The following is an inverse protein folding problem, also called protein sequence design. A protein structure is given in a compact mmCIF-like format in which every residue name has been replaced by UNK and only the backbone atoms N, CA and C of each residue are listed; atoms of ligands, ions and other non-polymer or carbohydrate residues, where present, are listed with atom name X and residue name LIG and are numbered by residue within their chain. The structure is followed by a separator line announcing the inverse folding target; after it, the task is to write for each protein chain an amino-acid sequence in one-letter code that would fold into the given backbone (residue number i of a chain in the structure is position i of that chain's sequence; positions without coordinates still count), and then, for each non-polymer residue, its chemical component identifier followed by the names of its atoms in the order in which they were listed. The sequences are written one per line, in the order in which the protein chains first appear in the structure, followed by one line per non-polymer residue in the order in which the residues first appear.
data_IF_658890365574
#
_entry.id   IF_658890365574
#
_cell.length_a   1.000
_cell.length_b   1.000
_cell.length_c   1.000
_cell.angle_alpha   90.00
_cell.angle_beta   90.00
_cell.angle_gamma   90.00
#
_symmetry.space_group_name_H-M   'P 1'
#
loop_
_entity.id
_entity.type
_entity.pdbx_description
1 polymer ?
#
# COMPACT_ATOMS: atom_id res chain seq x y z
N UNK A 1 12.05 8.92 -21.98
CA UNK A 1 13.01 7.69 -21.80
C UNK A 1 12.16 6.51 -20.73
N UNK A 2 11.96 5.44 -21.30
CA UNK A 2 10.96 4.35 -21.14
C UNK A 2 10.87 2.96 -20.35
N UNK A 3 13.13 2.94 -20.50
CA UNK A 3 13.79 2.04 -20.29
C UNK A 3 13.01 1.49 -19.35
N UNK A 4 12.47 -0.08 -19.63
CA UNK A 4 12.25 -1.11 -19.01
C UNK A 4 11.05 -0.96 -18.53
N UNK A 5 10.09 0.53 -18.46
CA UNK A 5 8.86 0.25 -18.14
C UNK A 5 8.26 -0.64 -19.23
N UNK A 6 7.04 -1.79 -18.70
CA UNK A 6 6.45 -2.39 -19.65
C UNK A 6 4.83 -1.84 -18.72
N UNK A 7 3.27 -1.70 -20.05
CA UNK A 7 2.40 -1.87 -19.38
C UNK A 7 1.52 -2.76 -20.19
N UNK A 8 0.12 -2.62 -19.46
CA UNK A 8 -1.19 -3.20 -20.59
C UNK A 8 -2.35 -2.58 -20.53
N UNK A 9 -3.32 -2.20 -21.20
CA UNK A 9 -4.34 -2.02 -21.28
C UNK A 9 -5.41 -2.92 -20.34
N UNK A 10 -6.28 -2.82 -19.49
CA UNK A 10 -6.52 -3.49 -18.89
C UNK A 10 -7.71 -4.89 -19.92
N UNK A 11 -7.81 -5.62 -20.30
CA UNK A 11 -8.10 -6.69 -21.21
C UNK A 11 -8.67 -8.07 -20.54
N UNK A 12 -8.41 -7.96 -19.24
CA UNK A 12 -9.10 -9.26 -18.50
C UNK A 12 -10.28 -9.91 -18.32
N UNK A 13 -10.81 -10.97 -18.38
CA UNK A 13 -12.35 -11.03 -18.23
C UNK A 13 -13.01 -10.43 -16.96
N UNK A 14 -14.02 -9.88 -16.82
CA UNK A 14 -14.70 -9.80 -16.03
C UNK A 14 -15.14 -10.87 -15.17
N UNK A 15 -15.12 -10.69 -13.97
CA UNK A 15 -16.08 -11.51 -12.79
C UNK A 15 -17.31 -11.17 -12.25
N UNK A 16 -17.60 -11.82 -11.66
CA UNK A 16 -19.10 -11.46 -10.47
C UNK A 16 -18.66 -10.23 -9.61
N UNK A 17 -17.85 -9.90 -9.57
CA UNK A 17 -17.39 -8.31 -8.62
C UNK A 17 -17.42 -8.46 -7.15
N UNK A 18 -17.92 -10.12 -6.53
CA UNK A 18 -18.30 -10.13 -5.34
C UNK A 18 -17.47 -9.54 -4.44
N UNK A 19 -16.01 -8.83 -4.32
CA UNK A 19 -15.18 -8.66 -3.48
C UNK A 19 -15.54 -6.79 -3.23
N UNK A 20 -16.31 -6.26 -3.92
CA UNK A 20 -16.14 -5.21 -4.41
C UNK A 20 -16.93 -4.35 -3.56
N UNK A 21 -18.16 -4.99 -2.57
CA UNK A 21 -18.70 -4.82 -1.28
C UNK A 21 -17.81 -4.05 -0.12
N UNK A 22 -17.39 -5.09 -0.09
CA UNK A 22 -15.56 -4.77 1.50
C UNK A 22 -15.24 -3.11 1.55
N UNK A 23 -15.02 -2.60 0.33
CA UNK A 23 -14.87 -1.38 0.21
C UNK A 23 -16.06 -0.26 0.06
N UNK A 24 -17.16 -0.91 0.54
CA UNK A 24 -18.20 0.24 0.51
C UNK A 24 -17.60 1.63 1.46
N UNK A 25 -17.96 2.94 1.24
CA UNK A 25 -17.66 4.01 2.04
C UNK A 25 -18.33 3.73 3.81
N UNK A 26 -19.39 2.87 3.79
CA UNK A 26 -19.85 2.41 4.72
C UNK A 26 -18.85 1.25 5.82
N UNK A 27 -18.19 0.35 5.36
CA UNK A 27 -17.41 -0.41 5.90
C UNK A 27 -16.09 0.18 5.69
N UNK A 28 -15.47 1.45 5.16
CA UNK A 28 -14.36 2.13 5.17
C UNK A 28 -14.87 2.67 6.21
N UNK A 29 -15.76 3.55 6.22
CA UNK A 29 -16.17 4.79 7.45
C UNK A 29 -15.67 3.88 8.80
N UNK A 30 -16.33 2.73 9.40
CA UNK A 30 -16.39 1.58 10.15
C UNK A 30 -14.63 1.73 10.72
N UNK A 31 -13.68 1.37 9.72
CA UNK A 31 -12.39 1.57 10.08
C UNK A 31 -12.21 2.93 10.50
N UNK A 32 -12.09 3.96 9.37
CA UNK A 32 -12.04 5.35 10.00
C UNK A 32 -12.48 5.65 11.39
N UNK A 33 -13.04 5.33 11.38
CA UNK A 33 -13.68 5.56 13.13
C UNK A 33 -13.07 4.60 14.26
N UNK A 34 -13.01 3.48 13.77
CA UNK A 34 -11.87 2.67 14.64
C UNK A 34 -10.48 2.99 14.83
N UNK A 35 -9.72 3.81 13.57
CA UNK A 35 -8.17 4.39 13.60
C UNK A 35 -9.08 5.82 14.54
N UNK A 36 -10.02 6.64 14.04
CA UNK A 36 -9.93 7.87 15.14
C UNK A 36 -10.21 7.81 16.42
N UNK A 37 -10.17 6.35 17.24
CA UNK A 37 -10.17 6.18 18.64
C UNK A 37 -9.02 6.41 19.05
N UNK A 38 -7.81 6.24 18.42
CA UNK A 38 -6.46 5.93 19.02
C UNK A 38 -5.91 7.15 19.20
N UNK A 39 -5.36 7.52 20.60
CA UNK A 39 -5.07 8.75 20.89
C UNK A 39 -3.55 9.16 19.74
N UNK A 40 -2.95 8.64 18.82
CA UNK A 40 -2.34 8.94 17.81
C UNK A 40 -2.45 9.12 16.75
N UNK A 41 -3.65 9.18 16.53
CA UNK A 41 -4.07 9.05 15.27
C UNK A 41 -4.46 10.40 14.92
N UNK A 42 -4.07 11.10 13.63
CA UNK A 42 -4.29 12.33 12.79
C UNK A 42 -4.53 11.84 11.55
N UNK A 43 -5.45 12.47 10.92
CA UNK A 43 -5.15 13.09 9.28
C UNK A 43 -4.01 13.11 8.62
N UNK A 44 -3.47 12.55 7.85
CA UNK A 44 -2.47 12.48 6.91
C UNK A 44 -2.38 13.80 5.65
N UNK A 45 -1.27 14.25 5.67
CA UNK A 45 -1.37 15.51 4.30
C UNK A 45 -2.14 14.69 3.42
N UNK A 46 -2.82 15.69 2.35
CA UNK A 46 -2.86 15.90 0.85
C UNK A 46 -1.88 16.72 0.63
N UNK A 47 -1.21 16.68 -0.25
CA UNK A 47 -0.04 17.64 -0.64
C UNK A 47 -0.43 17.79 -2.20
N UNK A 48 -0.77 19.22 -2.54
CA UNK A 48 -1.43 19.75 -4.23
C UNK A 48 0.19 20.40 -4.52
N UNK A 49 1.02 19.49 -5.50
CA UNK A 49 2.07 19.40 -6.15
C UNK A 49 1.41 20.74 -7.41
N UNK A 50 0.87 21.53 -7.63
CA UNK A 50 0.32 22.87 -7.83
C UNK A 50 1.64 23.07 -9.04
N UNK A 51 2.88 23.55 -9.09
CA UNK A 51 3.97 23.60 -9.50
C UNK A 51 4.54 22.60 -10.56
N UNK A 52 4.43 21.33 -9.75
CA UNK A 52 4.58 20.08 -10.81
C UNK A 52 3.57 19.47 -12.05
N UNK A 53 2.10 19.84 -11.47
CA UNK A 53 1.02 19.59 -12.10
C UNK A 53 1.40 20.57 -13.53
N UNK A 54 1.63 21.77 -13.48
CA UNK A 54 1.68 22.75 -13.94
C UNK A 54 2.28 22.72 -15.31
N UNK A 55 4.06 22.23 -14.76
CA UNK A 55 5.02 21.78 -15.48
C UNK A 55 4.56 20.78 -16.56
N UNK A 56 3.82 19.49 -16.13
CA UNK A 56 3.60 18.34 -16.60
C UNK A 56 2.26 18.48 -17.49
N UNK A 57 1.11 20.02 -18.16
CA UNK A 57 0.41 20.39 -18.24
C UNK A 57 -0.97 19.18 -17.63
N UNK A 58 -0.84 19.38 -16.68
CA UNK A 58 -2.31 18.81 -16.22
C UNK A 58 -3.20 19.80 -14.79
N UNK A 59 -4.39 19.69 -14.31
CA UNK A 59 -4.99 20.60 -13.97
C UNK A 59 -4.18 20.69 -12.19
N UNK A 60 -4.42 19.04 -12.02
CA UNK A 60 -3.58 18.95 -10.32
C UNK A 60 -2.66 17.66 -10.35
N UNK A 61 -1.88 17.48 -9.14
CA UNK A 61 -1.45 16.37 -8.80
C UNK A 61 -1.74 16.42 -7.48
N UNK A 62 -2.17 15.50 -6.73
CA UNK A 62 -2.19 15.52 -5.25
C UNK A 62 -1.98 14.13 -4.70
N UNK A 63 -0.62 14.21 -3.34
CA UNK A 63 -0.17 12.79 -3.04
C UNK A 63 -0.67 13.05 -1.59
N UNK A 64 -1.30 11.56 -1.39
CA UNK A 64 -1.41 11.78 -0.28
C UNK A 64 -0.69 10.61 0.59
N UNK A 65 -0.01 11.77 1.84
CA UNK A 65 1.48 11.70 1.99
C UNK A 65 1.38 10.69 3.80
N UNK A 66 1.45 9.31 3.71
CA UNK A 66 1.29 8.39 4.79
C UNK A 66 2.47 8.36 5.87
N UNK A 67 3.44 9.28 5.14
CA UNK A 67 4.63 8.87 5.98
C UNK A 67 4.78 9.20 7.22
N UNK A 68 3.46 10.16 7.83
CA UNK A 68 2.56 10.77 9.50
C UNK A 68 1.81 9.85 9.71
N UNK A 69 2.07 8.66 9.72
CA UNK A 69 0.72 7.45 9.57
C UNK A 69 1.05 7.04 11.03
N UNK A 70 0.48 7.33 12.38
CA UNK A 70 0.75 7.00 14.09
C UNK A 70 2.23 7.06 13.81
N UNK A 71 2.91 7.95 13.21
CA UNK A 71 4.65 8.15 13.74
C UNK A 71 5.44 7.03 13.27
N UNK A 72 4.80 6.07 13.06
CA UNK A 72 5.70 4.83 12.31
C UNK A 72 5.63 5.11 10.89
N UNK A 73 5.84 6.20 9.95
CA UNK A 73 6.57 6.48 9.13
C UNK A 73 5.98 5.65 7.51
N UNK A 74 4.54 5.46 7.92
CA UNK A 74 4.46 4.14 6.84
C UNK A 74 2.60 3.69 7.39
N UNK A 75 2.07 3.14 6.08
CA UNK A 75 0.67 3.27 5.81
C UNK A 75 0.00 1.80 6.82
N UNK A 76 1.21 0.77 6.89
CA UNK A 76 0.32 -0.29 6.96
C UNK A 76 -0.18 -0.76 8.05
N UNK A 77 0.48 -0.04 9.35
CA UNK A 77 -0.39 -0.12 10.63
C UNK A 77 -2.02 0.56 10.49
N UNK A 78 -3.08 0.73 9.35
CA UNK A 78 -3.66 0.64 9.48
C UNK A 78 -4.77 -0.70 9.25
N UNK A 79 -4.01 -1.32 8.28
CA UNK A 79 -4.43 -2.95 8.34
C UNK A 79 -4.49 -3.89 9.15
N UNK A 80 -2.92 -3.68 10.15
CA UNK A 80 -3.10 -4.65 10.90
C UNK A 80 -3.51 -3.85 12.45
N UNK A 81 -4.01 -2.85 12.62
CA UNK A 81 -4.20 -2.54 13.56
C UNK A 81 -6.19 -3.12 13.61
N UNK A 82 -6.44 -2.59 12.74
CA UNK A 82 -7.95 -2.74 12.14
C UNK A 82 -8.38 -4.20 12.33
N UNK A 83 -7.84 -4.82 11.39
CA UNK A 83 -7.62 -6.73 11.27
C UNK A 83 -7.51 -7.04 12.54
N UNK A 84 -6.57 -6.77 13.78
CA UNK A 84 -6.64 -6.96 15.01
C UNK A 84 -7.84 -6.57 15.95
N UNK A 85 -8.77 -5.24 15.72
CA UNK A 85 -9.96 -5.11 16.43
C UNK A 85 -11.15 -5.97 15.97
N UNK A 86 -11.10 -6.20 14.96
CA UNK A 86 -11.95 -7.07 13.93
C UNK A 86 -11.77 -8.50 14.35
N UNK A 87 -10.76 -8.96 13.99
CA UNK A 87 -10.81 -10.54 15.24
C UNK A 87 -11.04 -10.54 16.84
N UNK A 88 -10.61 -9.80 17.70
CA UNK A 88 -11.49 -9.53 19.14
C UNK A 88 -12.31 -9.49 19.19
N UNK A 89 -13.33 -8.38 18.09
CA UNK A 89 -14.93 -8.28 18.12
C UNK A 89 -15.71 -9.60 17.51
N UNK A 90 -15.52 -10.28 17.15
CA UNK A 90 -15.78 -11.50 16.48
C UNK A 90 -15.42 -12.40 17.43
N UNK A 91 -14.25 -12.67 18.39
CA UNK A 91 -14.23 -13.41 19.20
C UNK A 91 -15.33 -12.80 20.81
N UNK A 92 -15.59 -11.97 20.56
CA UNK A 92 -16.39 -11.40 21.93
C UNK A 92 -17.50 -11.48 21.58
N UNK A 93 -18.10 -11.49 19.84
CA UNK A 93 -19.20 -11.52 19.35
C UNK A 93 -19.49 -10.37 19.37
N UNK A 94 -18.97 -8.98 19.13
CA UNK A 94 -19.34 -7.61 19.28
C UNK A 94 -19.18 -6.88 18.08
N UNK A 95 -19.70 -5.67 17.97
CA UNK A 95 -19.70 -4.75 16.55
C UNK A 95 -17.56 -4.48 16.99
N UNK A 96 -17.38 -3.91 15.93
CA UNK A 96 -16.32 -3.29 16.31
C UNK A 96 -16.33 -1.79 16.42
N UNK A 97 -18.11 -1.33 16.56
CA UNK A 97 -18.11 0.07 16.60
C UNK A 97 -18.17 0.08 18.10
N UNK A 98 -18.17 -1.28 19.03
CA UNK A 98 -18.34 -1.34 20.67
C UNK A 98 -17.09 -1.11 21.04
N UNK A 99 -16.09 -1.40 20.52
CA UNK A 99 -14.80 -1.48 20.43
C UNK A 99 -13.50 -0.66 20.23
N UNK A 100 -14.10 0.58 20.43
CA UNK A 100 -13.26 1.99 20.28
C UNK A 100 -11.63 1.37 21.11
N UNK A 101 -10.57 2.37 21.11
CA UNK A 101 -9.15 2.09 21.61
C UNK A 101 -9.16 1.80 22.94
N UNK A 102 -9.95 2.70 23.63
CA UNK A 102 -9.89 2.93 25.06
C UNK A 102 -10.78 1.35 25.62
N UNK A 103 -11.54 1.24 25.45
CA UNK A 103 -12.13 -0.33 25.26
C UNK A 103 -11.13 -1.20 25.10
N UNK A 104 -10.68 -1.35 24.14
CA UNK A 104 -9.62 -2.87 23.50
C UNK A 104 -7.99 -2.50 24.34
N UNK A 105 -8.09 -1.31 24.98
CA UNK A 105 -6.88 -1.96 25.65
C UNK A 105 -7.19 -1.51 26.96
N UNK A 106 -8.07 -1.85 27.71
CA UNK A 106 -8.91 -1.80 29.12
C UNK A 106 -8.31 -2.98 29.86
N UNK A 107 -7.83 -2.89 31.08
CA UNK A 107 -8.27 -4.19 31.70
C UNK A 107 -8.77 -5.21 31.71
N UNK A 108 -10.25 -4.28 32.21
CA UNK A 108 -11.53 -5.56 31.32
C UNK A 108 -11.55 -6.26 30.55
N UNK A 109 -10.93 -5.53 29.28
CA UNK A 109 -11.04 -6.27 28.11
C UNK A 109 -9.88 -7.58 28.09
N UNK A 110 -9.08 -6.52 28.58
CA UNK A 110 -7.76 -8.16 28.80
C UNK A 110 -8.62 -9.05 29.94
N UNK A 111 -8.92 -8.85 30.90
CA UNK A 111 -9.44 -10.55 31.50
C UNK A 111 -11.02 -10.88 30.80
N UNK A 112 -12.20 -10.26 30.17
CA UNK A 112 -12.93 -11.03 28.98
C UNK A 112 -12.01 -12.18 28.17
N UNK A 113 -11.39 -10.83 27.37
CA UNK A 113 -10.80 -11.88 26.07
C UNK A 113 -9.46 -12.58 26.52
N UNK A 114 -8.56 -12.29 27.15
CA UNK A 114 -7.40 -13.00 27.37
C UNK A 114 -6.04 -12.24 26.64
N UNK A 115 -5.39 -12.83 26.20
CA UNK A 115 -4.08 -12.76 25.25
C UNK A 115 -4.00 -13.32 24.13
N UNK A 116 -3.84 -13.32 22.94
CA UNK A 116 -3.48 -13.82 22.01
C UNK A 116 -2.33 -13.14 21.33
N UNK A 117 -1.42 -13.88 20.33
CA UNK A 117 -0.50 -13.71 19.92
C UNK A 117 -0.50 -14.16 18.45
N UNK A 118 -0.12 -12.45 17.91
CA UNK A 118 -0.67 -12.59 16.57
C UNK A 118 1.21 -12.61 15.66
N UNK A 119 0.72 -13.33 14.51
CA UNK A 119 2.00 -13.80 13.55
C UNK A 119 2.24 -13.43 12.49
N UNK A 120 2.82 -12.71 11.96
CA UNK A 120 2.96 -12.34 10.65
C UNK A 120 4.70 -12.50 9.79
N UNK A 121 4.57 -12.38 8.67
CA UNK A 121 6.00 -12.21 8.09
C UNK A 121 6.04 -11.47 7.09
N UNK A 122 7.28 -10.03 7.33
CA UNK A 122 7.33 -8.95 6.62
C UNK A 122 8.96 -8.70 6.44
N UNK A 123 9.07 -7.52 5.07
CA UNK A 123 10.03 -6.90 4.84
C UNK A 123 10.20 -5.82 5.90
N UNK A 124 9.56 -5.29 6.84
CA UNK A 124 9.56 -3.97 7.53
C UNK A 124 8.27 -3.68 7.89
N UNK A 125 7.52 -2.57 7.13
CA UNK A 125 6.39 -1.77 7.71
C UNK A 125 5.41 -2.77 7.68
N UNK A 126 4.91 -3.72 7.50
CA UNK A 126 3.96 -4.38 7.72
C UNK A 126 3.74 -5.05 8.93
N UNK A 127 4.87 -5.61 9.44
CA UNK A 127 5.38 -6.63 10.73
C UNK A 127 5.11 -5.46 12.00
N UNK A 128 6.06 -4.09 11.38
CA UNK A 128 6.20 -3.31 12.42
C UNK A 128 4.29 -2.35 12.78
N UNK A 129 3.87 -2.52 12.25
CA UNK A 129 2.28 -2.01 12.24
C UNK A 129 1.60 -3.18 12.85
N UNK A 130 1.58 -4.34 12.69
CA UNK A 130 1.46 -5.10 13.50
C UNK A 130 1.77 -5.61 14.72
N UNK A 131 2.86 -5.63 15.18
CA UNK A 131 3.64 -5.23 16.28
C UNK A 131 3.51 -3.92 16.94
N UNK A 132 3.10 -3.15 16.38
CA UNK A 132 2.90 -1.84 17.47
C UNK A 132 1.83 -1.85 17.42
N UNK A 133 0.45 -2.22 17.08
CA UNK A 133 -0.83 -2.64 17.05
C UNK A 133 -0.84 -3.38 18.32
N UNK A 134 -0.57 -4.57 18.44
CA UNK A 134 -0.47 -5.59 19.13
C UNK A 134 0.22 -5.24 20.61
N UNK A 135 1.18 -4.48 20.44
CA UNK A 135 1.56 -3.93 21.63
C UNK A 135 0.64 -2.82 22.60
N UNK A 136 0.26 -1.68 21.77
CA UNK A 136 -1.20 -1.21 21.82
C UNK A 136 -2.20 -1.73 22.54
N UNK A 137 -2.61 -2.69 22.15
CA UNK A 137 -3.85 -3.27 22.88
C UNK A 137 -3.47 -4.43 23.55
N UNK A 138 -2.17 -4.48 24.05
CA UNK A 138 -1.72 -5.48 25.38
C UNK A 138 -1.57 -7.03 25.15
N UNK A 139 -1.64 -7.14 23.43
CA UNK A 139 -1.66 -8.08 22.46
C UNK A 139 0.11 -8.86 22.42
N UNK A 140 0.36 -10.14 22.30
CA UNK A 140 1.65 -10.30 21.72
C UNK A 140 1.69 -10.48 20.11
N UNK A 141 3.15 -10.43 19.74
CA UNK A 141 3.44 -10.00 18.36
C UNK A 141 4.61 -11.27 18.21
N UNK A 142 4.47 -11.86 17.08
CA UNK A 142 5.93 -12.54 16.60
C UNK A 142 6.12 -12.31 15.55
N UNK A 143 7.01 -11.80 14.90
CA UNK A 143 7.67 -11.64 13.32
C UNK A 143 8.53 -12.24 12.74
N UNK A 144 8.53 -12.90 11.57
CA UNK A 144 9.30 -13.48 10.73
C UNK A 144 9.39 -12.58 9.86
N UNK A 145 11.14 -12.50 9.33
CA UNK A 145 11.22 -11.50 8.57
C UNK A 145 12.74 -12.55 7.73
N UNK A 146 12.50 -12.36 6.16
CA UNK A 146 13.20 -12.91 5.00
C UNK A 146 14.62 -12.45 5.16
N UNK A 147 15.69 -13.50 4.51
CA UNK A 147 17.05 -13.37 4.16
C UNK A 147 17.26 -12.02 3.88
N UNK A 148 18.24 -11.08 4.26
CA UNK A 148 19.01 -9.87 3.78
C UNK A 148 18.18 -8.74 4.31
N UNK A 149 17.10 -8.88 5.27
CA UNK A 149 16.29 -7.71 5.74
C UNK A 149 17.74 -6.92 7.00
N UNK A 150 17.34 -5.58 6.93
CA UNK A 150 18.15 -4.58 6.90
C UNK A 150 18.26 -4.38 8.30
N UNK A 151 19.64 -4.52 9.14
CA UNK A 151 18.95 -4.15 11.46
C UNK A 151 18.01 -3.01 11.16
N UNK A 152 18.27 -2.20 10.77
CA UNK A 152 16.93 -1.00 10.53
C UNK A 152 15.49 -1.41 10.89
N UNK A 153 15.36 -2.18 10.08
CA UNK A 153 13.94 -2.32 9.75
C UNK A 153 13.97 -3.44 10.60
N UNK A 154 14.87 -4.69 11.41
CA UNK A 154 14.27 -5.32 12.55
C UNK A 154 14.62 -5.13 13.81
N UNK A 155 15.48 -3.53 13.91
CA UNK A 155 15.09 -2.85 15.38
C UNK A 155 13.80 -2.02 15.44
N UNK A 156 13.92 -1.60 14.12
CA UNK A 156 12.40 -0.62 14.42
C UNK A 156 11.39 -1.30 14.99
N UNK A 157 11.26 -2.97 14.58
CA UNK A 157 10.02 -3.91 15.06
C UNK A 157 10.09 -4.19 16.30
N UNK A 158 11.63 -4.74 16.66
CA UNK A 158 11.90 -4.98 18.30
C UNK A 158 11.22 -4.13 19.06
N UNK A 159 11.74 -2.79 18.62
CA UNK A 159 11.06 -1.25 19.81
C UNK A 159 9.64 -1.18 19.80
N UNK A 160 8.67 -2.31 18.86
CA UNK A 160 7.46 -1.75 18.65
C UNK A 160 6.81 -2.92 19.68
N UNK A 161 8.25 -3.70 20.60
CA UNK A 161 7.60 -4.69 21.51
C UNK A 161 7.42 -6.23 21.10
N UNK A 162 7.52 -6.60 19.60
CA UNK A 162 6.99 -7.79 19.47
C UNK A 162 8.54 -8.97 19.31
N UNK A 163 8.55 -10.22 19.59
CA UNK A 163 9.11 -11.39 19.23
C UNK A 163 9.79 -11.20 17.65
N UNK A 164 10.93 -10.84 17.23
CA UNK A 164 11.52 -10.92 15.78
C UNK A 164 12.33 -11.83 15.36
N UNK A 165 12.63 -12.74 14.22
CA UNK A 165 13.45 -12.91 13.94
C UNK A 165 13.98 -12.86 12.10
N UNK A 166 14.81 -12.86 11.96
CA UNK A 166 14.79 -13.18 11.13
C UNK A 166 15.78 -14.62 10.48
N UNK A 167 15.02 -14.93 9.19
CA UNK A 167 15.14 -16.26 8.89
C UNK A 167 16.12 -16.39 7.17
N UNK A 168 16.62 -17.21 7.31
CA UNK A 168 17.25 -17.83 6.45
C UNK A 168 16.84 -18.52 5.05
N UNK A 169 15.62 -17.82 4.41
CA UNK A 169 14.61 -18.68 3.74
C UNK A 169 13.87 -16.77 2.99
N UNK A 170 13.59 -16.93 1.66
CA UNK A 170 12.65 -16.04 1.01
C UNK A 170 10.82 -15.64 1.97
N UNK A 171 10.36 -14.73 1.42
CA UNK A 171 9.34 -13.86 2.05
C UNK A 171 8.61 -15.18 1.90
N UNK A 172 7.95 -15.84 0.92
CA UNK A 172 7.27 -16.22 0.73
C UNK A 172 7.26 -17.98 2.10
N UNK A 173 8.28 -18.40 1.85
CA UNK A 173 8.66 -19.15 2.99
C UNK A 173 8.50 -18.41 4.40
N UNK A 174 8.77 -17.48 5.03
CA UNK A 174 8.61 -17.04 6.29
C UNK A 174 7.06 -16.60 6.32
N UNK A 175 6.30 -16.33 5.12
CA UNK A 175 4.64 -16.75 5.69
C UNK A 175 4.24 -17.94 5.72
N UNK A 176 5.06 -18.69 5.06
CA UNK A 176 4.23 -19.90 5.51
C UNK A 176 5.06 -20.97 6.70
N UNK A 177 6.28 -20.20 7.71
CA UNK A 177 6.69 -20.60 8.83
C UNK A 177 5.48 -19.51 9.74
N UNK A 178 4.98 -18.45 9.43
CA UNK A 178 4.19 -17.29 10.31
C UNK A 178 3.01 -18.54 10.42
N UNK A 179 2.45 -18.51 9.65
CA UNK A 179 1.41 -19.58 9.51
C UNK A 179 1.19 -20.99 10.04
N UNK A 180 2.03 -21.60 10.03
CA UNK A 180 2.69 -23.32 10.90
C UNK A 180 2.27 -22.83 12.27
N UNK A 181 3.19 -22.21 12.75
CA UNK A 181 3.20 -21.49 14.30
C UNK A 181 2.58 -20.60 14.67
N UNK A 182 1.42 -19.89 14.25
CA UNK A 182 0.51 -19.76 14.62
C UNK A 182 -0.66 -20.84 14.68
N UNK A 183 -0.89 -21.91 13.77
CA UNK A 183 -1.42 -22.91 13.82
C UNK A 183 -1.29 -24.02 15.01
N UNK A 184 0.21 -23.89 15.56
CA UNK A 184 0.72 -24.23 16.80
C UNK A 184 0.52 -24.25 18.09
N UNK A 185 0.06 -22.52 18.26
CA UNK A 185 0.30 -22.01 19.36
C UNK A 185 -1.05 -21.69 19.63
N UNK A 186 -1.45 -22.05 20.75
CA UNK A 186 -2.43 -21.69 21.88
C UNK A 186 -2.89 -19.69 21.45
N UNK A 187 -3.75 -19.80 20.85
CA UNK A 187 -4.36 -18.18 20.75
C UNK A 187 -3.63 -17.20 19.84
N UNK A 188 -2.93 -18.43 18.82
CA UNK A 188 -2.07 -17.74 17.57
C UNK A 188 -2.82 -17.26 16.46
N UNK A 189 -2.78 -16.43 15.92
CA UNK A 189 -3.69 -15.87 14.85
C UNK A 189 -2.19 -15.55 13.78
N UNK A 190 -2.57 -15.66 12.61
CA UNK A 190 -1.86 -15.22 11.38
C UNK A 190 -2.58 -14.17 10.96
N UNK A 191 -1.33 -12.74 10.83
CA UNK A 191 -2.02 -11.39 10.35
C UNK A 191 -1.09 -10.77 8.97
N UNK A 192 -1.45 -11.53 8.47
CA UNK A 192 -0.87 -11.64 7.05
C UNK A 192 -1.72 -10.80 5.91
N UNK A 193 -1.19 -9.60 5.16
CA UNK A 193 -1.72 -8.77 4.06
C UNK A 193 -2.24 -9.30 2.51
N UNK A 194 -1.77 -10.59 2.43
CA UNK A 194 -2.34 -11.51 1.53
C UNK A 194 -3.20 -12.61 1.53
N UNK A 195 -3.95 -12.66 0.42
CA UNK A 195 -5.25 -13.58 0.61
C UNK A 195 -4.67 -14.98 -0.32
N UNK A 196 -5.31 -15.94 0.32
CA UNK A 196 -4.92 -17.20 -0.47
C UNK A 196 -6.67 -18.07 -0.24
N UNK A 197 -6.86 -18.68 -0.89
CA UNK A 197 -7.69 -20.27 -0.47
C UNK A 197 -7.45 -20.49 1.21
N UNK A 198 -9.13 -20.07 1.78
CA UNK A 198 -9.07 -20.56 2.86
C UNK A 198 -8.88 -19.44 4.17
N UNK A 199 -8.00 -18.25 3.92
CA UNK A 199 -7.58 -16.88 4.65
C UNK A 199 -8.31 -15.77 3.83
N UNK A 200 -8.83 -15.64 4.09
CA UNK A 200 -9.32 -14.36 3.51
C UNK A 200 -10.27 -13.18 3.92
N UNK A 201 -10.87 -13.67 5.43
CA UNK A 201 -11.32 -12.77 6.17
C UNK A 201 -10.81 -12.00 6.78
N UNK A 202 -9.21 -11.76 7.46
CA UNK A 202 -8.39 -11.90 8.13
C UNK A 202 -7.61 -10.48 6.57
N UNK A 203 -7.49 -10.54 5.30
CA UNK A 203 -6.99 -10.03 4.85
C UNK A 203 -8.01 -9.11 4.19
N UNK A 204 -9.31 -9.23 4.25
CA UNK A 204 -10.78 -8.38 4.08
C UNK A 204 -10.52 -7.20 4.88
N UNK A 205 -9.99 -7.69 6.22
CA UNK A 205 -10.36 -6.86 6.87
C UNK A 205 -9.22 -5.44 7.17
N UNK A 206 -7.76 -5.96 6.76
CA UNK A 206 -7.06 -5.46 6.24
C UNK A 206 -7.29 -4.35 5.54
N UNK A 207 -7.84 -5.04 4.26
CA UNK A 207 -8.05 -3.89 2.73
C UNK A 207 -8.63 -2.98 3.50
N UNK A 208 -9.53 -3.09 4.05
CA UNK A 208 -10.75 -1.95 4.87
C UNK A 208 -9.88 -1.10 5.56
N UNK A 209 -9.17 -1.66 6.45
CA UNK A 209 -8.18 -0.62 7.05
C UNK A 209 -7.49 0.81 6.14
N UNK A 210 -7.03 -0.49 5.14
CA UNK A 210 -6.45 0.53 3.97
C UNK A 210 -7.63 1.64 3.70
N UNK A 211 -8.69 1.23 3.73
CA UNK A 211 -9.31 2.11 3.15
C UNK A 211 -9.67 3.44 3.87
N UNK A 212 -9.15 4.14 5.22
CA UNK A 212 -8.80 4.58 5.88
C UNK A 212 -8.06 6.12 5.25
N UNK A 213 -6.77 5.40 4.29
CA UNK A 213 -6.25 6.75 3.95
C UNK A 213 -7.08 7.22 3.00
N UNK A 214 -7.95 6.52 2.26
CA UNK A 214 -8.64 6.45 0.73
C UNK A 214 -9.91 7.56 1.10
N UNK A 215 -10.18 7.44 1.77
CA UNK A 215 -11.00 7.71 2.36
C UNK A 215 -11.02 9.61 2.81
N UNK A 216 -9.70 9.41 3.74
CA UNK A 216 -9.47 10.72 4.35
C UNK A 216 -8.97 11.88 2.40
N UNK A 217 -7.97 10.91 2.05
CA UNK A 217 -8.12 11.65 0.91
C UNK A 217 -9.46 12.27 -0.11
N UNK A 218 -10.23 11.35 -0.55
CA UNK A 218 -11.36 11.97 -0.92
C UNK A 218 -12.37 13.18 0.00
N UNK A 219 -12.07 13.08 1.40
CA UNK A 219 -13.04 14.15 2.00
C UNK A 219 -11.91 15.19 1.87
N UNK A 220 -10.41 15.26 1.78
CA UNK A 220 -8.98 16.35 1.78
C UNK A 220 -9.86 17.19 0.23
N UNK A 221 -9.60 16.20 -1.01
CA UNK A 221 -10.15 16.58 -2.01
C UNK A 221 -11.28 17.81 -1.98
N UNK A 222 -12.19 17.30 -1.79
CA UNK A 222 -13.68 17.78 -1.04
C UNK A 222 -13.38 19.05 -0.84
N UNK A 223 -12.47 19.33 0.17
CA UNK A 223 -12.63 20.30 0.95
C UNK A 223 -11.45 21.44 0.53
N UNK A 224 -11.07 21.16 -0.44
CA UNK A 224 -9.94 21.71 -1.72
C UNK A 224 -10.88 21.97 -2.77
N UNK A 225 -12.32 21.62 -2.82
CA UNK A 225 -13.55 22.29 -3.99
C UNK A 225 -13.13 20.93 -5.06
N UNK A 226 -12.34 20.56 -4.88
CA UNK A 226 -12.12 18.99 -6.04
C UNK A 226 -13.20 18.15 -5.34
N UNK A 227 -14.11 17.90 -6.71
CA UNK A 227 -15.37 16.77 -6.65
C UNK A 227 -15.02 15.47 -6.21
N UNK A 228 -13.96 14.77 -6.98
CA UNK A 228 -13.24 13.66 -7.19
C UNK A 228 -12.11 13.64 -8.42
N UNK A 229 -10.73 13.00 -8.17
CA UNK A 229 -9.82 12.76 -8.84
C UNK A 229 -10.68 12.45 -10.17
N UNK A 230 -9.87 12.68 -11.76
CA UNK A 230 -9.27 11.83 -12.56
C UNK A 230 -9.25 10.66 -12.97
N UNK A 231 -7.85 10.70 -11.99
CA UNK A 231 -7.21 9.73 -12.17
C UNK A 231 -6.68 9.25 -11.00
N UNK A 232 -6.63 8.09 -10.44
CA UNK A 232 -5.74 7.33 -9.46
C UNK A 232 -5.12 6.57 -9.97
N UNK A 233 -3.48 6.92 -9.20
CA UNK A 233 -1.96 5.66 -9.63
C UNK A 233 -1.84 5.39 -8.30
N UNK A 234 -1.88 4.00 -8.14
CA UNK A 234 -1.65 3.35 -6.64
C UNK A 234 -0.59 2.12 -7.16
N UNK A 235 0.43 1.68 -6.14
CA UNK A 235 1.54 0.99 -6.09
C UNK A 235 0.98 -0.14 -5.75
N UNK A 236 1.71 -1.63 -6.29
CA UNK A 236 1.28 -2.58 -5.58
C UNK A 236 2.45 -3.56 -5.37
N UNK A 237 2.36 -4.30 -4.36
CA UNK A 237 3.04 -5.74 -3.60
C UNK A 237 1.78 -6.68 -4.35
N UNK A 238 1.56 -7.16 -2.89
CA UNK A 238 0.77 -8.21 -3.64
C UNK A 238 -1.09 -8.13 -3.86
N UNK A 239 -1.15 -6.59 -4.09
CA UNK A 239 -2.18 -6.34 -4.47
C UNK A 239 -3.60 -5.46 -3.53
N UNK A 240 -3.22 -5.68 -1.67
CA UNK A 240 -3.99 -5.31 -1.23
C UNK A 240 -4.58 -4.28 -0.71
N UNK A 241 -3.67 -2.97 -0.90
CA UNK A 241 -3.69 -1.78 -0.56
C UNK A 241 -4.09 -1.16 -2.15
N UNK A 242 -3.70 -1.76 -3.20
CA UNK A 242 -4.62 -1.60 -4.76
C UNK A 242 -5.52 -1.83 -5.05
N UNK A 243 -6.05 -3.15 -4.16
CA UNK A 243 -7.32 -3.18 -4.49
C UNK A 243 -8.67 -2.62 -3.13
N UNK A 244 -7.86 -1.75 -2.11
CA UNK A 244 -8.62 -0.75 -1.06
C UNK A 244 -8.48 0.50 -2.20
N UNK A 245 -7.96 0.70 -2.91
CA UNK A 245 -7.32 1.83 -3.07
C UNK A 245 -8.61 1.97 -4.43
N UNK A 246 -8.63 0.92 -5.56
CA UNK A 246 -9.52 1.32 -7.05
C UNK A 246 -10.74 0.50 -6.12
N UNK A 247 -10.95 -0.33 -5.08
CA UNK A 247 -12.37 -0.57 -4.75
C UNK A 247 -13.26 0.53 -3.99
N UNK A 248 -12.24 1.41 -3.45
CA UNK A 248 -12.97 2.30 -2.85
C UNK A 248 -13.64 3.34 -3.62
N UNK A 249 -12.78 3.37 -4.72
CA UNK A 249 -13.06 4.70 -5.83
C UNK A 249 -14.24 3.76 -7.14
N UNK A 250 -14.07 2.53 -7.35
CA UNK A 250 -14.78 1.82 -7.76
C UNK A 250 -16.28 1.66 -7.67
N UNK A 251 -16.33 1.54 -6.28
CA UNK A 251 -18.00 1.10 -5.09
C UNK A 251 -18.10 2.84 -5.61
N UNK A 252 -17.57 3.98 -4.59
CA UNK A 252 -18.50 5.44 -4.69
C UNK A 252 -18.68 6.22 -5.44
N UNK A 253 -17.81 5.54 -7.23
CA UNK A 253 -18.02 6.45 -8.15
C UNK A 253 -18.05 5.70 -9.46
N UNK A 254 -18.93 4.62 -9.04
CA UNK A 254 -19.81 3.77 -9.94
C UNK A 254 -19.70 4.11 -11.26
N UNK A 255 -20.60 4.69 -10.99
CA UNK A 255 -21.60 5.72 -12.51
C UNK A 255 -20.20 6.58 -13.38
N UNK A 256 -19.29 7.49 -12.77
CA UNK A 256 -17.68 7.73 -13.42
C UNK A 256 -17.03 7.44 -12.71
N UNK A 257 -16.10 6.66 -12.69
CA UNK A 257 -14.91 6.16 -11.66
C UNK A 257 -13.59 7.07 -12.47
N UNK A 258 -12.89 7.46 -11.27
CA UNK A 258 -11.48 7.84 -12.27
C UNK A 258 -10.63 6.86 -13.07
N UNK A 259 -10.10 7.21 -14.03
CA UNK A 259 -8.92 6.30 -14.73
C UNK A 259 -8.29 5.81 -13.74
N UNK A 260 -7.88 5.02 -13.59
CA UNK A 260 -7.19 4.06 -12.17
C UNK A 260 -6.23 2.70 -13.50
N UNK A 261 -4.55 3.15 -12.49
CA UNK A 261 -3.35 2.30 -12.66
C UNK A 261 -2.83 1.92 -11.75
N UNK A 262 -2.13 0.45 -11.92
CA UNK A 262 -1.26 0.01 -10.96
C UNK A 262 -0.20 -0.31 -11.41
N UNK A 263 0.63 0.36 -10.28
CA UNK A 263 2.40 0.42 -10.70
C UNK A 263 2.70 -0.74 -9.65
N UNK A 264 3.64 -1.58 -10.46
CA UNK A 264 4.40 -2.46 -9.65
C UNK A 264 5.62 -2.88 -9.84
N UNK A 265 6.65 -3.05 -8.81
CA UNK A 265 8.21 -3.06 -9.50
C UNK A 265 7.96 -4.80 -10.45
N UNK A 266 9.05 -3.99 -11.60
CA UNK A 266 9.69 -4.62 -12.55
C UNK A 266 9.98 -6.51 -11.96
N UNK A 267 11.07 -6.15 -10.75
CA UNK A 267 11.57 -7.50 -10.54
C UNK A 267 10.18 -8.38 -9.43
N UNK A 268 9.01 -7.99 -9.31
CA UNK A 268 7.68 -8.63 -8.64
C UNK A 268 6.12 -7.37 -9.40
N UNK A 269 6.14 -8.16 -10.37
CA UNK A 269 5.14 -7.72 -11.63
C UNK A 269 3.89 -8.25 -11.62
N UNK A 270 3.63 -9.26 -10.33
CA UNK A 270 2.83 -10.27 -10.55
C UNK A 270 1.67 -9.86 -11.65
N UNK A 271 0.80 -8.58 -10.83
CA UNK A 271 -0.92 -7.97 -10.83
C UNK A 271 -0.65 -8.23 -12.57
N UNK A 272 0.80 -7.52 -13.36
CA UNK A 272 0.78 -7.02 -14.35
C UNK A 272 1.09 -7.95 -15.77
N UNK A 273 1.42 -8.73 -15.04
CA UNK A 273 1.94 -10.71 -15.64
C UNK A 273 0.09 -11.26 -15.66
N UNK A 274 -0.43 -10.89 -14.52
CA UNK A 274 -1.62 -11.79 -14.69
C UNK A 274 -2.78 -11.08 -15.49
N UNK A 275 -2.47 -9.52 -15.69
CA UNK A 275 -3.51 -8.78 -16.64
C UNK A 275 -2.85 -9.31 -18.35
N UNK A 276 -1.58 -9.41 -18.73
CA UNK A 276 -0.97 -9.49 -19.64
C UNK A 276 -1.41 -11.19 -20.59
N UNK A 277 -1.12 -12.04 -19.40
CA UNK A 277 -1.80 -13.31 -19.70
C UNK A 277 -3.59 -13.55 -19.99
N UNK A 278 -4.60 -12.44 -19.80
CA UNK A 278 -5.52 -12.45 -20.07
C UNK A 278 -6.80 -13.17 -19.35
N UNK A 279 -6.30 -14.47 -18.60
CA UNK A 279 -6.63 -15.83 -18.02
C UNK A 279 -7.84 -15.24 -17.50
N UNK A 280 -7.87 -14.08 -16.47
CA UNK A 280 -8.82 -13.80 -15.21
C UNK A 280 -7.64 -14.34 -14.07
N UNK A 281 -6.71 -15.24 -13.85
CA UNK A 281 -6.09 -15.91 -12.93
C UNK A 281 -5.34 -15.11 -12.28
N UNK A 282 -4.41 -15.45 -11.12
CA UNK A 282 -3.25 -14.62 -11.12
C UNK A 282 -2.07 -15.44 -11.28
N UNK A 283 -1.12 -14.78 -11.78
CA UNK A 283 0.37 -15.15 -12.58
C UNK A 283 1.37 -14.90 -11.52
N UNK A 284 1.76 -15.82 -10.63
CA UNK A 284 2.97 -15.91 -9.52
C UNK A 284 4.37 -15.43 -10.37
N UNK A 285 4.75 -14.40 -9.57
CA UNK A 285 6.39 -14.18 -10.10
C UNK A 285 7.21 -14.79 -9.27
N UNK A 286 8.03 -15.88 -9.27
CA UNK A 286 9.27 -16.25 -8.29
C UNK A 286 10.72 -15.96 -8.87
N UNK A 287 11.47 -15.85 -7.85
CA UNK A 287 13.29 -15.76 -7.63
C UNK A 287 12.90 -14.88 -6.45
N UNK A 288 14.58 -14.35 -7.32
CA UNK A 288 14.88 -13.38 -5.76
C UNK A 288 13.89 -12.29 -5.81
N UNK A 289 13.16 -11.53 -6.20
CA UNK A 289 12.42 -10.21 -6.36
C UNK A 289 13.00 -9.01 -5.93
N UNK A 290 14.42 -8.90 -6.26
CA UNK A 290 15.41 -7.95 -6.09
C UNK A 290 15.04 -6.27 -6.70
N UNK A 291 14.33 -5.50 -6.10
CA UNK A 291 13.90 -4.04 -6.30
C UNK A 291 14.45 -3.23 -4.71
N UNK A 292 14.48 -2.04 -5.43
CA UNK A 292 14.53 -1.24 -4.23
C UNK A 292 13.65 -0.59 -3.70
N UNK A 293 12.38 -0.75 -4.15
CA UNK A 293 10.87 -0.92 -3.74
C UNK A 293 10.37 -2.43 -2.93
N UNK A 294 11.26 -2.04 -2.10
CA UNK A 294 11.23 -3.39 -0.65
C UNK A 294 10.22 -3.59 -0.25
N UNK A 295 8.98 -2.89 -0.25
CA UNK A 295 7.23 -2.97 0.04
C UNK A 295 6.64 -3.57 -0.85
N UNK A 296 7.10 -3.45 -2.24
CA UNK A 296 6.14 -4.06 -3.46
C UNK A 296 7.03 -5.39 -3.80
N UNK A 297 8.10 -6.08 -3.43
CA UNK A 297 8.82 -7.80 -3.62
C UNK A 297 8.36 -8.53 -3.08
N UNK A 298 6.80 -8.57 -4.12
CA UNK A 298 6.06 -9.94 -3.21
C UNK A 298 5.40 -10.66 -4.38
N UNK A 299 5.70 -11.82 -5.04
CA UNK A 299 5.60 -12.86 -6.03
C UNK A 299 4.36 -13.16 -5.93
N UNK A 300 3.23 -13.50 -5.14
CA UNK A 300 2.46 -14.17 -4.86
C UNK A 300 1.19 -12.92 -4.85
N UNK A 301 0.44 -12.99 -5.63
CA UNK A 301 -0.95 -11.55 -5.56
C UNK A 301 -1.91 -12.30 -4.94
N UNK A 302 -2.50 -11.05 -4.08
CA UNK A 302 -4.03 -11.14 -3.52
C UNK A 302 -4.95 -11.53 -4.38
N UNK A 303 -5.49 -12.61 -4.15
CA UNK A 303 -6.78 -13.18 -4.48
C UNK A 303 -8.16 -12.17 -4.72
N UNK A 304 -8.43 -11.61 -3.53
CA UNK A 304 -9.46 -10.85 -3.39
C UNK A 304 -9.36 -9.60 -4.16
N UNK A 305 -7.88 -8.79 -3.52
CA UNK A 305 -7.29 -7.64 -4.55
C UNK A 305 -7.44 -7.65 -5.55
N UNK A 306 -6.86 -8.83 -6.38
CA UNK A 306 -7.26 -9.27 -7.91
C UNK A 306 -8.61 -9.26 -8.45
N UNK A 307 -9.39 -10.03 -7.63
CA UNK A 307 -10.94 -10.17 -7.98
C UNK A 307 -11.43 -8.54 -7.89
N UNK A 308 -10.62 -7.53 -7.47
CA UNK A 308 -11.34 -6.05 -7.27
C UNK A 308 -10.79 -5.48 -8.70
N UNK A 309 -9.33 -5.53 -8.89
CA UNK A 309 -8.55 -4.25 -9.83
C UNK A 309 -8.48 -5.32 -11.14
N UNK A 310 -8.76 -7.13 -11.35
CA UNK A 310 -9.12 -7.11 -13.01
C UNK A 310 -10.28 -6.48 -13.35
N UNK A 311 -11.13 -6.01 -12.27
CA UNK A 311 -12.54 -5.25 -12.67
C UNK A 311 -12.83 -3.88 -13.23
N UNK A 312 -11.73 -3.48 -12.26
CA UNK A 312 -12.27 -1.99 -12.33
C UNK A 312 -10.59 -1.59 -12.58
N UNK A 313 -9.43 -1.67 -12.53
CA UNK A 313 -8.35 -1.43 -13.11
C UNK A 313 -7.93 -0.77 -14.64
N UNK A 314 -8.10 0.11 -14.93
CA UNK A 314 -7.38 0.72 -16.57
C UNK A 314 -6.15 -0.08 -17.11
N UNK A 315 -5.01 0.54 -16.38
CA UNK A 315 -3.61 -0.06 -16.59
C UNK A 315 -2.87 -0.80 -16.03
N UNK A 316 -2.61 -1.62 -16.18
CA UNK A 316 -0.87 -2.39 -15.37
C UNK A 316 0.23 -1.81 -15.73
N UNK A 317 1.22 -1.35 -14.98
CA UNK A 317 2.37 -1.35 -15.05
C UNK A 317 3.25 -2.42 -14.29
N UNK A 318 4.09 -2.48 -15.17
CA UNK A 318 5.72 -3.03 -14.56
C UNK A 318 6.91 -2.21 -14.59
N UNK A 319 6.85 -1.37 -13.58
CA UNK A 319 7.74 -0.24 -13.44
C UNK A 319 9.25 -0.73 -13.01
N UNK A 320 10.54 -0.42 -13.65
CA UNK A 320 11.63 0.09 -13.48
C UNK A 320 12.44 0.76 -11.93
N UNK A 321 12.84 0.43 -11.42
CA UNK A 321 13.62 0.73 -9.95
C UNK A 321 13.85 2.53 -10.20
N UNK A 322 14.96 2.64 -11.47
CA UNK A 322 14.83 4.20 -11.98
C UNK A 322 13.66 5.18 -11.97
N UNK A 323 12.27 5.05 -11.86
CA UNK A 323 11.18 5.47 -11.69
C UNK A 323 10.90 6.02 -10.94
N UNK A 324 10.74 4.77 -9.37
CA UNK A 324 10.92 5.21 -8.52
C UNK A 324 11.92 6.02 -7.48
N UNK A 325 13.06 5.76 -8.24
CA UNK A 325 14.41 6.77 -7.63
C UNK A 325 14.18 8.14 -8.16
N UNK A 326 13.72 8.31 -9.31
CA UNK A 326 13.16 9.66 -9.91
C UNK A 326 12.39 10.57 -9.13
N UNK A 327 11.38 9.61 -8.83
CA UNK A 327 9.83 10.33 -8.28
C UNK A 327 10.24 10.64 -6.79
N UNK A 328 11.26 10.22 -6.07
CA UNK A 328 12.18 9.87 -4.91
C UNK A 328 12.59 11.53 -4.80
N UNK A 329 13.63 11.62 -5.95
CA UNK A 329 14.42 12.73 -5.93
C UNK A 329 13.21 14.15 -6.43
N UNK A 330 12.07 13.71 -6.95
CA UNK A 330 11.35 15.24 -7.35
C UNK A 330 11.06 15.72 -6.03
N UNK A 331 10.22 14.37 -5.07
CA UNK A 331 9.72 14.59 -3.79
C UNK A 331 10.48 15.41 -2.93
N UNK A 332 11.98 14.98 -3.08
CA UNK A 332 12.83 16.00 -2.05
C UNK A 332 13.86 16.90 -2.44
N UNK A 333 13.09 17.07 -4.14
CA UNK A 333 13.43 18.51 -4.29
C UNK A 333 12.28 19.28 -5.52
N UNK A 334 11.24 19.82 -4.66
CA UNK A 334 10.35 20.24 -5.48
C UNK A 334 10.09 21.27 -6.27
N UNK A 335 9.68 21.77 -6.96
CA UNK A 335 9.45 22.34 -8.19
C UNK A 335 8.65 23.67 -6.98
N UNK A 336 8.86 25.11 -7.73
CA UNK A 336 8.47 26.20 -7.02
C UNK A 336 8.32 25.92 -5.68
N UNK A 337 6.81 26.36 -5.37
CA UNK A 337 6.26 26.60 -4.31
C UNK A 337 6.12 24.94 -3.49
N UNK A 338 6.21 23.69 -4.46
CA UNK A 338 5.51 22.67 -3.59
C UNK A 338 6.05 21.62 -2.95
N UNK A 339 5.08 21.58 -1.69
CA UNK A 339 5.57 20.96 -0.71
C UNK A 339 6.63 19.93 -0.75
N UNK A 340 7.46 19.79 0.32
CA UNK A 340 8.62 18.96 0.21
C UNK A 340 8.30 17.90 0.58
N UNK A 341 7.84 16.69 0.28
CA UNK A 341 7.57 14.93 0.44
C UNK A 341 8.58 14.44 0.53
N UNK A 342 8.49 13.76 2.24
CA UNK A 342 9.91 12.45 2.00
C UNK A 342 8.89 11.30 2.16
N UNK A 343 9.28 10.67 0.35
CA UNK A 343 8.63 9.33 -0.01
C UNK A 343 9.90 8.66 0.23
N UNK A 344 9.65 7.29 0.48
CA UNK A 344 10.30 6.11 0.43
C UNK A 344 10.02 5.60 -1.06
N UNK A 345 10.62 4.28 -1.45
CA UNK A 345 10.89 3.86 -3.05
C UNK A 345 9.51 3.55 -3.19
N UNK A 346 9.12 2.58 -2.06
CA UNK A 346 7.44 2.05 -2.68
C UNK A 346 6.88 3.24 -2.85
N UNK A 347 6.48 4.10 -1.82
CA UNK A 347 5.66 5.40 -1.85
C UNK A 347 5.76 6.26 -3.23
N UNK A 348 7.30 6.20 -4.35
CA UNK A 348 7.32 7.13 -4.93
C UNK A 348 6.92 6.75 -6.31
N UNK A 349 6.71 5.12 -6.66
CA UNK A 349 6.43 4.57 -7.82
C UNK A 349 5.04 5.40 -9.07
N UNK A 350 4.29 5.18 -7.77
CA UNK A 350 2.93 6.07 -8.99
C UNK A 350 3.32 7.58 -9.40
N UNK A 351 3.90 8.44 -8.61
CA UNK A 351 4.35 9.39 -9.21
C UNK A 351 5.44 9.38 -10.40
N UNK A 352 6.06 8.89 -10.41
CA UNK A 352 7.40 8.24 -11.20
C UNK A 352 6.91 7.93 -12.27
N UNK A 353 5.73 6.43 -12.31
CA UNK A 353 4.50 6.52 -13.06
C UNK A 353 4.04 7.84 -14.10
N UNK A 354 3.22 8.32 -13.50
CA UNK A 354 2.27 9.65 -13.68
C UNK A 354 3.82 10.73 -14.45
N UNK A 355 4.69 11.01 -13.83
CA UNK A 355 5.53 11.78 -14.42
C UNK A 355 5.99 11.74 -15.98
N UNK A 356 6.57 10.02 -16.05
CA UNK A 356 6.96 9.33 -17.16
C UNK A 356 5.71 9.25 -18.23
N UNK A 357 4.45 9.27 -17.71
CA UNK A 357 3.73 9.04 -18.86
C UNK A 357 2.87 10.72 -19.46
N UNK A 358 3.38 11.32 -18.79
CA UNK A 358 3.01 13.28 -19.34
C UNK A 358 4.53 14.01 -19.83
N UNK A 359 5.96 13.36 -19.17
CA UNK A 359 6.62 14.29 -19.43
C UNK A 359 7.43 13.34 -20.63
N UNK A 360 7.61 12.31 -20.98
CA UNK A 360 8.30 11.50 -21.80
C UNK A 360 7.81 11.44 -23.08
N UNK A 361 8.44 11.68 -24.26
CA UNK A 361 7.74 12.12 -25.65
C UNK A 361 7.30 10.08 -26.29
N UNK A 362 8.10 9.03 -25.36
CA UNK A 362 8.22 7.99 -26.04
C UNK A 362 7.19 7.25 -24.84
N UNK A 363 6.27 8.22 -24.44
CA UNK A 363 5.53 7.54 -23.88
C UNK A 363 4.21 7.92 -24.35
N UNK A 364 3.81 8.81 -25.52
CA UNK A 364 2.75 9.07 -25.89
C UNK A 364 1.12 8.05 -26.30
N UNK A 365 1.42 7.09 -26.50
CA UNK A 365 0.74 5.79 -26.39
C UNK A 365 0.23 5.79 -24.66
N UNK A 366 1.02 5.46 -23.61
CA UNK A 366 0.66 5.38 -22.45
C UNK A 366 -0.38 6.64 -22.17
N UNK A 367 0.62 7.98 -22.52
CA UNK A 367 -0.28 9.16 -21.86
C UNK A 367 -1.86 8.97 -22.80
N UNK A 368 -2.25 8.46 -23.54
CA UNK A 368 -3.10 8.61 -25.00
C UNK A 368 -4.15 6.90 -23.84
N UNK A 369 -3.88 6.41 -23.69
CA UNK A 369 -4.59 4.61 -22.91
C UNK A 369 -4.58 5.14 -21.53
N UNK A 370 -4.24 6.16 -20.85
CA UNK A 370 -5.00 7.08 -19.28
C UNK A 370 -5.18 8.01 -19.64
N UNK A 371 -5.98 8.41 -21.05
CA UNK A 371 -6.75 9.53 -21.32
C UNK A 371 -6.05 11.01 -20.36
N UNK A 372 -4.79 10.93 -20.44
CA UNK A 372 -4.16 12.01 -19.35
C UNK A 372 -4.22 13.17 -20.61
N UNK A 373 -4.78 14.47 -19.69
CA UNK A 373 -5.07 15.74 -20.53
C UNK A 373 -5.09 16.77 -19.18
N UNK A 374 -5.11 18.52 -19.98
CA UNK A 374 -5.20 19.39 -19.22
C UNK A 374 -6.19 19.28 -18.02
N UNK A 375 -7.16 18.72 -18.03
CA UNK A 375 -8.03 18.85 -16.97
C UNK A 375 -7.38 17.47 -15.99
N UNK A 376 -6.96 16.67 -16.15
CA UNK A 376 -6.73 15.99 -15.52
C UNK A 376 -6.33 16.10 -14.25
N UNK A 377 -7.14 15.58 -12.96
CA UNK A 377 -6.93 15.53 -11.27
C UNK A 377 -5.84 14.27 -11.37
N UNK A 378 -5.22 14.33 -10.82
CA UNK A 378 -4.24 13.18 -10.68
C UNK A 378 -4.13 12.91 -9.12
N UNK A 379 -4.63 12.07 -8.05
CA UNK A 379 -4.02 11.64 -6.90
C UNK A 379 -2.89 10.73 -7.19
N UNK A 380 -1.81 10.59 -6.16
CA UNK A 380 -1.15 9.49 -5.83
C UNK A 380 -0.81 9.11 -4.73
N UNK A 381 -0.22 8.23 -4.11
CA UNK A 381 0.04 7.54 -2.85
C UNK A 381 1.34 7.58 -2.59
N UNK A 382 1.77 8.81 -1.65
CA UNK A 382 3.10 7.77 -0.87
C UNK A 382 2.69 7.47 0.42
N UNK A 383 3.09 6.31 0.23
CA UNK A 383 2.37 4.87 1.16
C UNK A 383 3.58 4.74 2.62
N UNK A 384 5.02 5.49 2.46
CA UNK A 384 6.10 5.29 3.30
C UNK A 384 6.80 6.77 2.86
N UNK A 385 7.39 6.98 4.31
CA UNK A 385 8.49 8.23 4.18
C UNK A 385 9.74 7.12 4.04
N UNK A 386 11.21 7.94 4.12
CA UNK A 386 12.47 7.87 4.71
C UNK A 386 12.16 6.30 5.41
N UNK A 387 11.29 5.19 5.08
CA UNK A 387 11.89 4.11 6.64
C UNK A 387 12.99 3.30 6.22
N UNK A 388 14.33 3.37 5.15
CA UNK A 388 15.73 3.60 5.13
C UNK A 388 16.08 4.48 4.68
N UNK A 389 16.82 5.21 6.16
CA UNK A 389 17.32 6.31 5.97
C UNK A 389 18.60 6.45 4.72
N UNK A 390 19.34 5.28 5.29
CA UNK A 390 20.41 5.30 4.29
C UNK A 390 20.04 4.96 2.89
N UNK A 391 19.47 4.34 2.56
CA UNK A 391 18.60 4.54 0.82
C UNK A 391 18.48 5.47 0.58
N UNK A 392 16.86 5.81 1.43
CA UNK A 392 16.70 7.35 0.54
C UNK A 392 18.14 8.43 0.16
N UNK A 393 18.82 8.26 1.75
CA UNK A 393 20.21 9.04 1.00
C UNK A 393 20.95 8.72 0.28
N UNK A 394 21.41 7.87 -0.64
CA UNK A 394 21.77 7.25 -1.75
C UNK A 394 20.94 7.50 -2.78
N UNK A 395 19.97 7.47 -3.09
CA UNK A 395 19.11 7.70 -4.05
C UNK A 395 19.04 9.34 -4.21
N UNK A 396 18.93 10.25 -3.02
CA UNK A 396 18.59 11.66 -3.32
C UNK A 396 19.77 12.09 -3.31
N UNK A 397 21.13 12.34 -2.46
CA UNK A 397 22.12 12.79 -2.81
C UNK A 397 23.05 12.28 -3.04
N UNK A 398 23.42 10.82 -3.66
CA UNK A 398 24.26 10.17 -4.25
C UNK A 398 23.20 10.11 -5.88
N UNK A 399 22.21 10.02 -6.16
CA UNK A 399 21.82 10.01 -7.39
C UNK A 399 21.94 8.12 -7.68
N UNK A 400 21.74 7.36 -6.50
CA UNK A 400 21.64 5.84 -6.89
C UNK A 400 20.42 5.76 -7.92
N UNK A 401 20.54 4.83 -8.92
CA UNK A 401 19.43 4.37 -9.72
C UNK A 401 19.10 5.72 -10.83
N UNK A 402 19.96 6.82 -11.20
CA UNK A 402 19.76 7.48 -11.93
C UNK A 402 19.45 6.85 -13.59
N UNK A 403 18.88 7.79 -14.33
CA UNK A 403 18.66 7.22 -15.97
C UNK A 403 20.70 7.50 -16.39
N UNK A 404 20.76 6.20 -16.84
CA UNK A 404 22.12 6.63 -17.58
C UNK A 404 22.32 7.33 -18.39
N UNK A 405 21.49 8.61 -19.15
CA UNK A 405 21.36 9.27 -20.44
C UNK A 405 22.50 10.70 -19.52
N UNK A 406 22.74 10.56 -18.23
CA UNK A 406 23.88 11.68 -17.11
C UNK A 406 24.95 11.55 -18.02
N UNK A 407 25.48 10.73 -18.24
CA UNK A 407 26.74 9.97 -18.39
C UNK A 407 27.54 10.02 -19.79
N UNK A 408 26.42 10.71 -20.35
CA UNK A 408 26.98 10.69 -22.10
C UNK A 408 26.68 12.23 -22.95
N UNK A 409 26.97 12.92 -21.87
CA UNK A 409 27.08 14.14 -22.43
C UNK A 409 28.35 14.63 -22.03
#
# INVERSE_FOLDING_TARGET
MTEGLKWTVNEVPKSDDKHLELMSEENVKKANEFHRSFPQYSVTPLQNLSSLAKYLGVKNIFCKDESYRFGLNAFKVLGGSYAMGRYIAKELGRDISELPYNVLSSDKLREEFGQATFFTATDGNHGRGVAWAANRLGQKAVVRMPKGTTKTRFDNIVKEGATVTIEEVNYDDCVRMAAAEAAKTEHGIIVQDTAWDGYEEIPSWIMQGYGTLVLEADQQLKEMGVERPTHVFVQAGVGSLAGAVVGYFAHKYKDNPPVMAVCEASAADCLYRSAVAKTGNLVNVTGDLLTIMAGLACGEGNTIGWDILKNHVDVFASCPDWMSAKATRIYANPLGDDPHVVSGESGSVPLGFCFTALHDEDAKDLKEALKLDENSVVLVMSTEGDTDPVRYREIVWDGLYGTNESLSK
#
